data_IF_722564111844
#
_entry.id   IF_722564111844
#
_cell.length_a   1.000
_cell.length_b   1.000
_cell.length_c   1.000
_cell.angle_alpha   90.00
_cell.angle_beta   90.00
_cell.angle_gamma   90.00
#
_symmetry.space_group_name_H-M   'P 1'
#
loop_
_entity.id
_entity.type
_entity.pdbx_description
1 polymer ?
#
# COMPACT_ATOMS: atom_id res chain seq x y z
N UNK A 1 31.75 -14.74 -14.81
CA UNK A 1 31.81 -13.23 -14.19
C UNK A 1 30.94 -12.85 -14.23
N UNK A 2 29.77 -12.62 -14.72
CA UNK A 2 28.67 -11.89 -14.86
C UNK A 2 28.93 -10.54 -13.86
N UNK A 3 29.32 -9.30 -13.89
CA UNK A 3 29.56 -8.43 -13.21
C UNK A 3 27.72 -7.47 -13.48
N UNK A 4 26.93 -7.44 -12.69
CA UNK A 4 25.65 -6.73 -13.01
C UNK A 4 25.63 -5.55 -12.13
N UNK A 5 25.60 -4.04 -13.38
CA UNK A 5 25.89 -3.29 -12.89
C UNK A 5 24.47 -2.43 -12.49
N UNK A 6 23.91 -1.94 -11.40
CA UNK A 6 22.18 -1.54 -10.76
C UNK A 6 22.90 0.07 -11.15
N UNK A 7 21.62 1.22 -11.45
CA UNK A 7 21.90 2.64 -11.69
C UNK A 7 20.74 2.74 -10.96
N UNK A 8 20.66 3.43 -10.31
CA UNK A 8 19.78 4.16 -9.16
C UNK A 8 19.50 5.53 -8.94
N UNK A 9 19.04 6.19 -8.96
CA UNK A 9 18.84 7.41 -7.64
C UNK A 9 19.75 7.29 -6.15
N UNK A 10 19.81 6.23 -5.45
CA UNK A 10 19.81 6.15 -4.20
C UNK A 10 20.87 4.65 -4.32
N UNK A 11 21.79 4.86 -3.41
CA UNK A 11 22.23 3.17 -2.71
C UNK A 11 21.24 2.05 -3.19
N UNK A 12 20.04 2.50 -2.61
CA UNK A 12 19.33 1.43 -2.15
C UNK A 12 18.77 1.03 -3.68
N UNK A 13 18.22 2.01 -4.42
CA UNK A 13 17.44 1.66 -5.91
C UNK A 13 18.42 1.22 -6.61
N UNK A 14 19.51 1.78 -6.75
CA UNK A 14 21.04 0.94 -7.66
C UNK A 14 21.46 -0.29 -7.31
N UNK A 15 20.98 -0.80 -6.09
CA UNK A 15 21.64 -2.45 -5.93
C UNK A 15 20.68 -3.11 -5.99
N UNK A 16 19.28 -2.52 -5.38
CA UNK A 16 17.96 -3.65 -5.60
C UNK A 16 17.60 -3.78 -7.75
N UNK A 17 18.65 -3.07 -8.51
CA UNK A 17 18.30 -3.19 -9.58
C UNK A 17 19.34 -3.81 -10.28
N UNK A 18 20.65 -3.96 -9.36
CA UNK A 18 22.02 -4.82 -9.58
C UNK A 18 21.67 -6.24 -9.04
N UNK A 19 20.79 -6.68 -8.07
CA UNK A 19 20.73 -7.81 -6.98
C UNK A 19 19.36 -8.52 -8.32
N UNK A 20 18.43 -8.06 -8.22
CA UNK A 20 17.24 -8.47 -9.42
C UNK A 20 17.61 -9.25 -10.63
N UNK A 21 18.25 -8.05 -11.29
CA UNK A 21 19.37 -8.21 -12.82
C UNK A 21 20.03 -9.46 -12.64
N UNK A 22 20.95 -10.08 -11.52
CA UNK A 22 21.71 -10.38 -11.30
C UNK A 22 21.15 -12.09 -10.77
N UNK A 23 19.80 -11.75 -10.98
CA UNK A 23 18.90 -13.33 -11.01
C UNK A 23 18.12 -13.22 -9.40
N UNK A 24 18.92 -12.71 -8.46
CA UNK A 24 18.67 -12.74 -7.13
C UNK A 24 16.26 -12.02 -7.09
N UNK A 25 16.30 -13.22 -6.24
CA UNK A 25 14.89 -13.14 -5.99
C UNK A 25 14.72 -12.51 -4.33
N UNK A 26 14.30 -11.39 -4.37
CA UNK A 26 14.22 -10.03 -3.57
C UNK A 26 12.50 -10.15 -3.04
N UNK A 27 12.64 -10.56 -1.51
CA UNK A 27 11.42 -11.04 -0.89
C UNK A 27 11.05 -10.08 -0.01
N UNK A 28 9.89 -9.47 0.34
CA UNK A 28 9.58 -8.50 1.26
C UNK A 28 8.27 -8.85 2.49
N UNK A 29 8.92 -9.20 3.02
CA UNK A 29 8.13 -9.75 4.60
C UNK A 29 6.72 -8.88 4.06
N UNK A 30 5.76 -9.89 4.25
CA UNK A 30 4.46 -9.46 4.51
C UNK A 30 3.43 -10.58 5.47
N UNK A 31 2.54 -9.70 5.71
CA UNK A 31 1.51 -11.38 6.40
C UNK A 31 0.83 -12.22 5.85
N UNK A 32 0.84 -11.82 4.63
CA UNK A 32 0.96 -13.01 3.46
C UNK A 32 1.80 -14.31 2.82
N UNK A 33 3.27 -13.37 3.22
CA UNK A 33 4.24 -14.53 3.10
C UNK A 33 5.37 -13.89 4.24
N UNK A 34 4.99 -14.90 5.33
CA UNK A 34 6.92 -14.72 6.01
C UNK A 34 7.85 -15.01 5.15
N UNK A 35 9.06 -14.06 5.69
CA UNK A 35 9.90 -14.26 5.18
C UNK A 35 10.71 -14.66 6.10
N UNK A 36 11.51 -15.44 5.98
CA UNK A 36 12.87 -15.94 6.48
C UNK A 36 14.30 -15.71 6.47
N UNK A 37 15.20 -15.17 7.54
CA UNK A 37 16.48 -14.96 7.32
C UNK A 37 16.96 -16.00 8.24
N UNK A 38 18.08 -16.82 7.55
CA UNK A 38 19.31 -17.67 8.10
C UNK A 38 20.42 -17.11 8.61
N UNK A 39 21.20 -17.06 9.80
CA UNK A 39 22.31 -17.10 10.26
C UNK A 39 23.12 -18.20 10.78
N UNK A 40 24.63 -18.15 9.95
CA UNK A 40 25.22 -19.05 10.37
C UNK A 40 26.39 -18.00 10.15
N UNK A 41 26.81 -17.60 11.22
CA UNK A 41 28.31 -16.42 11.35
C UNK A 41 29.24 -17.28 12.26
N UNK A 42 30.12 -17.06 11.54
CA UNK A 42 32.00 -16.95 12.32
C UNK A 42 31.84 -16.59 13.98
N UNK A 43 32.50 -16.70 15.22
CA UNK A 43 32.19 -16.20 16.12
C UNK A 43 33.07 -14.58 16.37
N UNK A 44 33.92 -14.32 15.40
CA UNK A 44 34.66 -12.95 15.21
C UNK A 44 33.19 -11.98 14.59
N UNK A 45 32.64 -12.34 13.84
CA UNK A 45 31.89 -11.85 13.26
C UNK A 45 30.20 -11.59 14.27
N UNK A 46 30.34 -12.18 15.28
CA UNK A 46 28.87 -12.64 16.33
C UNK A 46 28.25 -11.03 16.87
N UNK A 47 29.12 -9.82 17.31
CA UNK A 47 29.10 -8.91 17.52
C UNK A 47 28.57 -7.72 16.39
N UNK A 48 28.47 -7.98 14.65
CA UNK A 48 28.46 -6.83 13.81
C UNK A 48 26.49 -7.34 13.35
N UNK A 49 26.30 -8.82 13.54
CA UNK A 49 25.36 -9.50 13.25
C UNK A 49 24.30 -9.10 13.75
N UNK A 50 24.57 -8.28 14.97
CA UNK A 50 23.51 -7.62 16.02
C UNK A 50 22.71 -6.72 15.87
N UNK A 51 23.34 -5.64 15.09
CA UNK A 51 22.47 -4.93 14.45
C UNK A 51 21.60 -5.07 13.18
N UNK A 52 22.42 -6.01 12.32
CA UNK A 52 21.59 -6.65 11.16
C UNK A 52 20.62 -7.65 11.31
N UNK A 53 20.38 -8.01 12.54
CA UNK A 53 19.59 -9.22 13.13
C UNK A 53 18.11 -8.15 13.41
N UNK A 54 18.99 -7.46 14.47
CA UNK A 54 17.61 -6.11 14.66
C UNK A 54 16.88 -5.34 13.23
N UNK A 55 17.59 -5.15 12.41
CA UNK A 55 17.13 -4.19 11.32
C UNK A 55 15.96 -5.24 10.79
N UNK A 56 16.50 -6.31 10.21
CA UNK A 56 15.85 -7.80 9.70
C UNK A 56 14.45 -7.80 10.68
N UNK A 57 14.87 -7.88 11.94
CA UNK A 57 13.40 -8.34 12.87
C UNK A 57 12.28 -6.98 12.80
N UNK A 58 12.63 -6.12 12.74
CA UNK A 58 12.17 -4.70 12.66
C UNK A 58 11.24 -4.66 11.32
N UNK A 59 11.95 -4.80 10.63
CA UNK A 59 11.59 -5.37 8.90
C UNK A 59 10.64 -6.73 8.83
N UNK A 60 10.48 -7.15 10.39
CA UNK A 60 8.92 -8.47 10.46
C UNK A 60 9.69 -9.44 9.73
N UNK A 61 11.20 -10.12 9.40
CA UNK A 61 11.62 -11.45 9.18
C UNK A 61 11.51 -11.91 10.28
N UNK A 62 11.25 -13.08 10.14
CA UNK A 62 11.76 -14.27 11.12
C UNK A 62 13.32 -14.74 11.16
N UNK A 63 13.54 -14.62 12.45
CA UNK A 63 15.34 -15.44 12.01
C UNK A 63 15.67 -16.50 12.89
N UNK A 64 16.46 -17.28 11.79
CA UNK A 64 16.66 -18.49 12.20
C UNK A 64 17.85 -18.72 12.05
N UNK A 65 18.68 -18.88 13.47
CA UNK A 65 20.01 -19.03 13.65
C UNK A 65 21.01 -20.32 14.03
N UNK A 66 22.22 -20.78 14.04
CA UNK A 66 22.91 -21.55 14.62
C UNK A 66 22.62 -21.05 16.29
N UNK A 67 22.94 -22.13 16.95
CA UNK A 67 22.77 -21.98 18.41
C UNK A 67 23.29 -20.50 18.97
N UNK A 68 25.05 -21.03 18.75
CA UNK A 68 26.01 -20.06 18.93
C UNK A 68 25.53 -18.44 18.24
N UNK A 69 24.99 -18.07 17.55
CA UNK A 69 24.30 -17.21 16.49
C UNK A 69 23.14 -16.90 17.45
N UNK A 70 22.07 -17.54 17.97
CA UNK A 70 20.77 -17.35 18.07
C UNK A 70 20.72 -17.23 19.52
N UNK A 71 22.12 -17.41 20.21
CA UNK A 71 21.97 -17.10 21.96
C UNK A 71 22.83 -15.70 22.04
N UNK A 72 23.08 -14.88 20.63
CA UNK A 72 23.56 -13.93 20.50
C UNK A 72 22.76 -12.46 20.29
N UNK A 73 21.92 -13.09 19.42
CA UNK A 73 20.70 -12.08 18.90
C UNK A 73 19.87 -12.45 20.00
N UNK A 74 19.20 -13.14 20.79
CA UNK A 74 18.46 -12.87 21.68
C UNK A 74 18.76 -12.48 22.62
N UNK A 75 19.98 -11.58 22.90
CA UNK A 75 20.71 -10.88 23.95
C UNK A 75 19.93 -9.23 23.63
N UNK A 76 19.39 -9.27 22.60
CA UNK A 76 18.07 -8.02 22.30
C UNK A 76 17.13 -8.10 21.90
N UNK A 77 16.55 -9.05 22.53
CA UNK A 77 15.11 -9.27 22.71
C UNK A 77 14.14 -9.80 21.88
N UNK A 78 15.06 -10.04 20.61
CA UNK A 78 14.22 -11.15 19.34
C UNK A 78 14.18 -12.16 19.31
N UNK A 79 13.01 -12.78 19.33
CA UNK A 79 12.72 -13.74 18.34
C UNK A 79 13.44 -14.64 17.57
N UNK A 80 14.17 -15.96 17.62
CA UNK A 80 15.41 -16.73 17.05
C UNK A 80 14.96 -17.96 17.33
N UNK A 81 14.49 -18.91 16.10
CA UNK A 81 14.34 -20.34 15.79
C UNK A 81 15.72 -20.76 15.62
N UNK A 82 16.34 -21.66 16.64
CA UNK A 82 17.84 -22.19 17.19
C UNK A 82 17.68 -23.42 15.77
N UNK A 83 18.75 -23.26 14.65
CA UNK A 83 18.73 -24.39 14.05
C UNK A 83 19.93 -25.28 14.25
N UNK A 84 20.21 -26.54 14.36
CA UNK A 84 21.29 -27.00 14.88
C UNK A 84 22.21 -27.11 13.03
N UNK A 85 23.79 -27.48 13.10
CA UNK A 85 24.63 -27.32 12.40
C UNK A 85 23.74 -28.58 11.51
N UNK A 86 24.65 -28.46 10.01
CA UNK A 86 24.11 -29.48 8.90
C UNK A 86 24.87 -30.92 9.16
N UNK A 87 26.29 -30.77 9.60
CA UNK A 87 27.07 -31.56 10.39
C UNK A 87 26.14 -32.53 11.54
N UNK A 88 24.92 -32.05 12.21
CA UNK A 88 24.40 -32.83 13.25
C UNK A 88 22.67 -32.82 12.82
N UNK A 89 21.79 -32.11 12.24
CA UNK A 89 20.47 -32.27 11.66
C UNK A 89 20.51 -31.06 10.13
N UNK A 90 19.72 -32.26 9.51
CA UNK A 90 19.28 -31.44 8.07
C UNK A 90 17.70 -30.40 7.89
N UNK A 91 18.07 -30.36 9.45
CA UNK A 91 16.43 -29.28 9.67
C UNK A 91 16.36 -28.48 8.99
N UNK A 92 17.82 -27.55 8.67
CA UNK A 92 17.94 -26.24 7.64
C UNK A 92 17.28 -26.72 5.78
N UNK A 93 17.49 -27.58 5.78
CA UNK A 93 16.92 -27.94 4.35
C UNK A 93 15.71 -28.42 4.24
N UNK A 94 14.81 -29.07 5.55
CA UNK A 94 13.75 -28.58 5.50
C UNK A 94 12.82 -27.44 5.74
N UNK A 95 13.26 -26.54 6.23
CA UNK A 95 13.22 -25.25 6.49
C UNK A 95 13.32 -24.86 5.16
N UNK A 96 14.37 -24.88 4.00
CA UNK A 96 13.98 -24.24 2.97
C UNK A 96 13.18 -24.71 2.01
N UNK A 97 13.02 -26.05 2.25
CA UNK A 97 11.86 -26.88 0.65
C UNK A 97 10.72 -26.15 1.61
N UNK A 98 10.39 -26.02 2.84
CA UNK A 98 8.67 -25.61 2.88
C UNK A 98 8.75 -24.35 2.83
N UNK A 99 9.92 -23.53 2.30
CA UNK A 99 9.59 -22.24 1.81
C UNK A 99 9.75 -21.21 3.12
N UNK A 100 10.43 -21.70 3.91
CA UNK A 100 10.55 -20.88 5.17
C UNK A 100 11.55 -19.91 5.33
N UNK A 101 12.76 -20.23 4.73
CA UNK A 101 13.88 -19.77 4.42
C UNK A 101 14.03 -18.94 3.31
N UNK A 102 14.49 -17.75 2.45
CA UNK A 102 14.08 -16.78 2.05
C UNK A 102 16.17 -15.92 1.60
N UNK A 103 16.56 -16.04 2.55
CA UNK A 103 17.86 -15.36 2.68
C UNK A 103 18.79 -15.77 3.47
N UNK A 104 20.15 -16.25 2.87
CA UNK A 104 20.74 -17.11 4.15
C UNK A 104 22.09 -15.96 3.83
N UNK A 105 22.48 -15.51 5.30
CA UNK A 105 23.87 -15.02 5.30
C UNK A 105 24.70 -15.48 6.47
N UNK A 106 25.76 -16.37 5.37
CA UNK A 106 26.91 -16.83 6.39
C UNK A 106 27.77 -15.87 6.10
N UNK A 107 28.84 -16.02 7.12
CA UNK A 107 30.43 -15.55 7.38
C UNK A 107 31.14 -16.69 7.38
N UNK A 108 32.04 -17.14 6.76
CA UNK A 108 32.71 -18.61 6.58
C UNK A 108 33.54 -18.93 8.07
N UNK A 109 33.88 -20.10 7.84
CA UNK A 109 34.76 -20.60 8.84
C UNK A 109 35.53 -21.46 7.92
N UNK A 110 36.54 -21.56 8.12
CA UNK A 110 37.71 -21.92 7.00
C UNK A 110 37.67 -23.23 7.22
N UNK A 111 37.30 -24.00 8.12
CA UNK A 111 37.75 -25.51 8.86
C UNK A 111 36.76 -26.20 7.55
N UNK A 112 37.77 -27.33 6.96
CA UNK A 112 36.79 -27.78 5.84
C UNK A 112 35.19 -29.06 6.21
N UNK A 113 35.04 -29.18 7.44
CA UNK A 113 33.88 -29.66 7.57
C UNK A 113 32.38 -28.43 7.76
N UNK A 114 33.29 -26.86 8.21
CA UNK A 114 32.52 -25.80 7.67
C UNK A 114 32.18 -25.61 6.35
N UNK A 115 32.99 -25.79 5.22
CA UNK A 115 33.06 -25.81 3.85
C UNK A 115 32.14 -26.47 2.98
N UNK A 116 32.19 -27.97 3.58
CA UNK A 116 31.33 -29.01 2.85
C UNK A 116 29.53 -28.74 3.14
N UNK A 117 29.77 -28.47 4.38
CA UNK A 117 28.24 -28.02 4.72
C UNK A 117 27.88 -26.56 4.41
N UNK A 118 28.73 -25.70 3.80
CA UNK A 118 28.35 -24.44 2.71
C UNK A 118 28.01 -24.76 1.70
N UNK A 119 29.12 -25.84 1.09
CA UNK A 119 29.17 -26.11 -0.45
C UNK A 119 27.46 -26.80 -0.37
N UNK A 120 27.21 -27.69 0.41
CA UNK A 120 25.57 -28.72 0.06
C UNK A 120 24.67 -27.79 0.35
N UNK A 121 24.70 -27.26 1.68
CA UNK A 121 23.81 -25.63 1.59
C UNK A 121 23.62 -24.64 0.49
N UNK A 122 24.27 -24.31 -0.17
CA UNK A 122 24.45 -23.34 -0.77
C UNK A 122 24.31 -23.73 -2.68
N UNK A 123 24.13 -25.23 -2.70
CA UNK A 123 23.99 -25.80 -3.57
C UNK A 123 22.23 -25.96 -4.11
N UNK A 124 21.52 -26.31 -2.40
CA UNK A 124 20.80 -26.42 -2.20
C UNK A 124 20.04 -25.18 -2.57
N UNK A 125 19.97 -23.98 -1.58
CA UNK A 125 19.93 -22.61 -1.73
C UNK A 125 19.37 -22.08 -3.57
N UNK A 126 20.40 -22.66 -4.25
CA UNK A 126 20.94 -22.10 -5.62
C UNK A 126 19.36 -22.98 -6.28
N UNK A 127 19.08 -24.31 -5.89
CA UNK A 127 17.76 -25.10 -6.53
C UNK A 127 16.79 -24.61 -6.69
N UNK A 128 16.60 -23.61 -4.80
CA UNK A 128 15.72 -23.17 -4.15
C UNK A 128 15.19 -21.66 -5.14
N UNK A 129 15.87 -21.15 -5.46
CA UNK A 129 16.34 -19.81 -5.64
C UNK A 129 16.67 -18.48 -4.66
N UNK A 130 17.01 -19.38 -3.58
CA UNK A 130 17.34 -18.83 -2.11
C UNK A 130 18.41 -17.81 -1.99
N UNK A 131 18.43 -16.79 -1.82
CA UNK A 131 19.68 -15.63 -1.51
C UNK A 131 20.44 -15.83 -0.96
N UNK A 132 22.07 -16.45 -0.91
CA UNK A 132 23.23 -16.26 -0.20
C UNK A 132 23.76 -15.53 -0.16
N UNK A 133 24.09 -14.67 1.16
CA UNK A 133 24.64 -13.61 1.36
C UNK A 133 26.11 -14.13 2.13
N UNK A 134 27.05 -13.27 1.63
CA UNK A 134 28.40 -14.40 2.01
C UNK A 134 29.51 -12.91 2.73
N UNK A 135 28.56 -11.65 2.93
CA UNK A 135 29.02 -10.19 3.21
C UNK A 135 27.80 -10.18 4.21
N UNK A 136 28.75 -9.39 5.41
CA UNK A 136 27.37 -8.79 6.22
C UNK A 136 26.95 -7.20 5.66
N UNK A 137 28.11 -6.90 4.84
CA UNK A 137 28.05 -5.44 4.20
C UNK A 137 26.52 -5.63 3.39
N UNK A 138 27.08 -6.48 2.60
CA UNK A 138 25.68 -6.98 1.19
C UNK A 138 24.81 -7.46 2.34
N UNK A 139 24.62 -8.05 3.38
CA UNK A 139 23.45 -8.05 4.05
C UNK A 139 22.22 -6.85 4.64
N UNK A 140 23.71 -6.04 5.09
CA UNK A 140 23.33 -4.57 5.46
C UNK A 140 22.28 -4.09 4.73
N UNK A 141 23.08 -4.38 3.34
CA UNK A 141 22.69 -3.46 1.82
C UNK A 141 21.31 -4.16 1.77
N UNK A 142 21.26 -4.96 1.81
CA UNK A 142 20.24 -6.14 1.29
C UNK A 142 18.65 -5.54 2.36
N UNK A 143 19.30 -5.26 3.42
CA UNK A 143 18.03 -5.02 4.80
C UNK A 143 17.34 -3.98 4.07
N UNK A 144 18.50 -2.77 4.10
CA UNK A 144 17.89 -1.60 3.38
C UNK A 144 16.82 -1.09 2.33
N UNK A 145 17.28 -1.92 1.38
CA UNK A 145 16.77 -2.54 0.19
C UNK A 145 14.87 -2.73 0.69
N UNK A 146 15.04 -3.54 1.35
CA UNK A 146 13.80 -4.37 1.71
C UNK A 146 13.01 -3.21 2.27
N UNK A 147 13.59 -1.95 3.42
CA UNK A 147 12.81 -0.99 4.02
C UNK A 147 12.95 -0.18 3.56
N UNK A 148 13.18 0.18 1.95
CA UNK A 148 13.35 0.98 0.98
C UNK A 148 11.62 0.87 0.10
N UNK A 149 11.42 -0.45 0.06
CA UNK A 149 10.25 -1.15 -0.43
C UNK A 149 9.87 -0.95 -2.45
N UNK A 150 11.54 -1.03 -2.50
CA UNK A 150 11.44 -0.98 -3.94
C UNK A 150 10.92 -1.95 -4.82
N UNK A 151 10.61 -2.22 -5.71
CA UNK A 151 10.22 -3.99 -6.13
C UNK A 151 10.00 -3.56 -7.84
N UNK A 152 10.36 -4.49 -8.79
CA UNK A 152 10.26 -4.50 -9.97
C UNK A 152 9.04 -3.75 -10.34
N UNK A 153 7.69 -3.30 -10.08
CA UNK A 153 6.47 -2.36 -10.45
C UNK A 153 6.98 -0.94 -9.92
N UNK A 154 7.63 -0.80 -9.17
CA UNK A 154 7.82 0.46 -8.93
C UNK A 154 9.12 0.96 -8.94
N UNK A 155 9.99 0.42 -10.18
CA UNK A 155 10.92 0.99 -10.23
C UNK A 155 11.34 1.68 -12.10
N UNK A 156 11.75 2.71 -11.79
CA UNK A 156 12.24 3.60 -13.40
C UNK A 156 13.08 2.86 -14.23
N UNK A 157 12.68 2.37 -15.69
CA UNK A 157 12.97 2.05 -16.92
C UNK A 157 13.57 3.12 -17.24
N UNK A 158 14.84 2.74 -17.07
CA UNK A 158 15.73 4.29 -17.86
C UNK A 158 16.52 3.91 -18.72
N UNK A 159 16.23 4.53 -20.12
CA UNK A 159 17.23 4.50 -21.25
C UNK A 159 18.54 4.75 -21.04
N UNK A 160 19.87 4.16 -21.26
CA UNK A 160 21.06 4.58 -20.58
C UNK A 160 21.40 5.82 -21.79
N UNK A 161 21.37 5.59 -23.03
CA UNK A 161 21.54 6.52 -23.96
C UNK A 161 20.86 8.23 -23.65
N UNK A 162 20.04 7.98 -23.16
CA UNK A 162 19.21 8.90 -22.81
C UNK A 162 19.13 9.48 -21.22
N UNK A 163 20.04 9.11 -20.55
CA UNK A 163 20.24 9.21 -19.23
C UNK A 163 20.15 10.87 -19.11
N UNK A 164 19.16 11.33 -18.16
CA UNK A 164 19.24 12.82 -17.83
C UNK A 164 20.37 13.15 -16.97
N UNK A 165 20.75 14.75 -17.59
CA UNK A 165 22.18 15.33 -16.80
C UNK A 165 21.94 15.97 -15.85
N UNK A 166 20.34 15.85 -15.68
CA UNK A 166 20.39 17.38 -14.10
C UNK A 166 19.35 16.72 -13.89
N UNK A 167 18.88 17.04 -12.21
CA UNK A 167 17.56 16.95 -11.61
C UNK A 167 16.38 17.42 -12.37
N UNK A 168 15.09 16.69 -12.60
CA UNK A 168 13.94 17.80 -13.20
C UNK A 168 13.02 18.24 -11.98
N UNK A 169 12.86 19.19 -12.35
CA UNK A 169 12.01 20.39 -11.82
C UNK A 169 10.31 19.86 -11.53
N UNK A 170 10.16 19.47 -10.66
CA UNK A 170 8.34 19.04 -11.13
C UNK A 170 7.98 20.09 -10.07
N UNK A 171 6.66 21.24 -10.44
CA UNK A 171 6.03 21.60 -9.81
C UNK A 171 4.73 20.64 -9.01
N UNK A 172 4.42 21.00 -8.03
CA UNK A 172 3.45 19.79 -7.44
C UNK A 172 2.18 20.97 -6.98
N UNK A 173 0.96 20.84 -6.76
CA UNK A 173 -0.04 21.07 -5.83
C UNK A 173 -0.57 20.24 -4.86
N UNK A 174 -0.52 20.45 -3.54
CA UNK A 174 -0.85 20.05 -2.27
C UNK A 174 -2.40 20.15 -1.95
N UNK A 175 -3.46 19.33 -2.41
CA UNK A 175 -4.77 19.36 -1.75
C UNK A 175 -5.52 18.44 -1.14
N UNK A 176 -6.48 18.42 -0.17
CA UNK A 176 -7.61 17.86 0.44
C UNK A 176 -8.93 17.83 0.69
N UNK A 177 -9.12 16.64 0.83
CA UNK A 177 -10.38 16.88 0.78
C UNK A 177 -10.79 15.97 2.09
N UNK A 178 -11.97 16.84 2.93
CA UNK A 178 -11.78 15.87 4.59
C UNK A 178 -11.01 15.67 5.16
N UNK A 179 -9.67 16.55 4.58
CA UNK A 179 -8.24 15.98 5.79
C UNK A 179 -7.80 14.77 4.60
N UNK A 180 -8.15 14.34 3.77
CA UNK A 180 -6.94 13.03 3.28
C UNK A 180 -6.51 14.16 2.04
N UNK A 181 -5.12 14.20 2.17
CA UNK A 181 -4.43 14.96 1.83
C UNK A 181 -3.68 14.10 0.41
N UNK A 182 -3.52 14.35 -0.95
CA UNK A 182 -2.32 13.99 -1.89
C UNK A 182 -1.58 14.95 -2.57
N UNK A 183 -0.85 14.57 -2.95
CA UNK A 183 0.00 15.40 -3.59
C UNK A 183 0.05 15.24 -5.20
N UNK A 184 -0.77 16.49 -6.11
CA UNK A 184 -0.85 16.42 -7.30
C UNK A 184 0.05 16.79 -8.23
N UNK A 185 0.13 16.22 -9.49
CA UNK A 185 1.02 16.44 -10.47
C UNK A 185 0.15 16.54 -12.09
N UNK A 186 0.60 17.99 -12.72
CA UNK A 186 0.27 18.04 -13.82
C UNK A 186 1.23 17.21 -14.80
N UNK A 187 0.45 16.63 -15.48
CA UNK A 187 1.07 15.78 -16.63
C UNK A 187 0.11 15.97 -17.50
N UNK A 188 -0.34 16.74 -18.32
CA UNK A 188 -0.48 17.12 -19.03
C UNK A 188 0.12 16.86 -20.27
N UNK A 189 1.48 16.78 -20.27
CA UNK A 189 2.22 16.95 -21.35
C UNK A 189 2.87 15.03 -21.95
N UNK A 190 2.70 14.76 -20.55
CA UNK A 190 2.47 13.28 -20.49
C UNK A 190 4.12 12.90 -20.12
N UNK A 191 4.92 13.95 -19.39
CA UNK A 191 6.54 13.89 -19.05
C UNK A 191 6.60 12.97 -17.59
N UNK A 192 5.95 12.88 -17.35
CA UNK A 192 5.82 11.95 -15.88
C UNK A 192 5.51 10.59 -16.02
N UNK A 193 6.66 9.31 -15.95
CA UNK A 193 6.57 7.47 -16.74
C UNK A 193 6.62 7.00 -15.31
N UNK A 194 7.00 7.35 -14.43
CA UNK A 194 7.27 6.44 -13.11
C UNK A 194 6.37 7.31 -11.82
N UNK A 195 5.20 7.33 -12.07
CA UNK A 195 4.67 8.22 -10.62
C UNK A 195 4.82 6.97 -9.46
N UNK A 196 4.61 5.93 -9.84
CA UNK A 196 5.37 4.78 -8.35
C UNK A 196 6.34 5.45 -7.43
N UNK A 197 7.77 5.87 -8.61
CA UNK A 197 8.42 6.37 -7.59
C UNK A 197 8.25 7.57 -6.91
N UNK A 198 7.47 8.72 -7.49
CA UNK A 198 7.36 9.97 -7.05
C UNK A 198 6.29 9.20 -6.01
N UNK A 199 5.80 8.54 -5.72
CA UNK A 199 4.91 8.24 -4.53
C UNK A 199 5.84 7.95 -3.37
N UNK A 200 6.64 7.06 -3.40
CA UNK A 200 7.56 6.34 -2.28
C UNK A 200 8.37 7.48 -1.85
N UNK A 201 8.82 8.42 -2.75
CA UNK A 201 10.01 9.22 -2.40
C UNK A 201 9.29 10.27 -1.77
N UNK A 202 8.02 11.17 -2.16
CA UNK A 202 7.37 12.15 -1.48
C UNK A 202 6.09 12.02 -0.80
N UNK A 203 5.84 11.40 -0.48
CA UNK A 203 4.45 10.60 0.44
C UNK A 203 4.96 10.66 2.00
N UNK A 204 6.18 10.20 2.12
CA UNK A 204 6.83 10.81 3.41
C UNK A 204 6.74 11.80 3.63
N UNK A 205 6.09 12.01 5.03
CA UNK A 205 5.65 13.42 5.83
C UNK A 205 7.13 14.03 6.71
N UNK A 206 8.33 13.00 7.12
CA UNK A 206 9.41 13.64 7.55
C UNK A 206 10.69 14.13 6.24
N UNK A 207 10.66 12.85 5.32
CA UNK A 207 11.72 12.95 4.37
C UNK A 207 11.21 13.80 3.14
N UNK A 208 10.22 14.02 2.91
CA UNK A 208 9.25 14.08 1.66
C UNK A 208 8.42 15.53 1.82
N UNK A 209 7.51 15.58 0.66
CA UNK A 209 6.02 16.76 0.88
C UNK A 209 5.29 16.14 2.04
N UNK A 210 4.80 15.09 1.87
CA UNK A 210 3.77 14.15 3.23
C UNK A 210 2.86 14.13 2.33
N UNK A 211 2.15 13.26 2.38
CA UNK A 211 0.78 12.61 2.16
C UNK A 211 0.41 11.17 2.40
N UNK A 212 -0.90 11.30 2.01
CA UNK A 212 -1.61 9.86 2.00
C UNK A 212 -1.19 9.44 0.54
N UNK A 213 -0.74 9.86 -0.26
CA UNK A 213 -0.39 9.46 -1.86
C UNK A 213 0.04 10.45 -3.08
N UNK A 214 -0.13 10.02 -4.33
CA UNK A 214 0.07 11.48 -5.46
C UNK A 214 -1.04 11.42 -6.46
N UNK A 215 -1.19 12.08 -7.04
CA UNK A 215 -2.10 11.97 -8.33
C UNK A 215 -1.88 12.40 -9.33
N UNK A 216 -1.64 12.29 -10.51
CA UNK A 216 -1.50 12.76 -11.48
C UNK A 216 -2.44 13.02 -12.31
N UNK A 217 -2.43 14.24 -13.04
CA UNK A 217 -3.56 14.77 -13.73
C UNK A 217 -3.05 14.70 -15.06
N UNK A 218 -3.73 13.82 -16.08
CA UNK A 218 -3.22 13.83 -17.90
C UNK A 218 -4.47 14.30 -18.76
N UNK A 219 -3.65 14.27 -20.20
CA UNK A 219 -4.27 14.53 -20.91
C UNK A 219 -5.72 12.86 -21.12
N UNK A 220 -6.59 13.09 -21.59
CA UNK A 220 -7.53 11.89 -21.69
C UNK A 220 -8.28 12.22 -22.95
N UNK A 221 -8.23 11.23 -24.49
CA UNK A 221 -8.88 11.33 -25.15
C UNK A 221 -10.49 11.06 -25.00
N UNK A 222 -11.07 10.60 -23.96
CA UNK A 222 -12.35 10.18 -23.95
C UNK A 222 -12.88 10.77 -22.92
N UNK A 223 -12.71 11.90 -21.93
CA UNK A 223 -13.01 12.84 -21.05
C UNK A 223 -12.48 14.12 -20.74
N UNK A 224 -12.83 15.24 -20.22
CA UNK A 224 -12.52 16.76 -20.29
C UNK A 224 -10.33 16.70 -19.04
N UNK A 225 -10.67 15.52 -18.64
CA UNK A 225 -8.83 14.97 -18.04
C UNK A 225 -9.16 13.31 -17.82
N UNK A 226 -7.88 12.82 -17.51
CA UNK A 226 -7.19 11.27 -16.85
C UNK A 226 -6.96 11.78 -14.94
N UNK A 227 -7.29 11.23 -14.76
CA UNK A 227 -6.94 11.09 -12.95
C UNK A 227 -6.29 9.42 -12.82
N UNK A 228 -4.97 9.47 -12.40
CA UNK A 228 -4.35 8.34 -11.92
C UNK A 228 -4.24 8.62 -10.40
N UNK A 229 -3.81 7.20 -9.94
CA UNK A 229 -4.10 8.00 -8.22
C UNK A 229 -2.82 6.47 -7.93
N UNK A 230 -1.68 6.99 -6.87
CA UNK A 230 -0.70 6.09 -6.29
C UNK A 230 -0.48 6.37 -4.85
N UNK A 231 -1.07 5.12 -3.94
CA UNK A 231 -0.81 5.21 -2.70
C UNK A 231 0.63 5.32 -1.82
N UNK A 232 1.15 4.94 -0.82
CA UNK A 232 1.79 5.84 -0.08
C UNK A 232 3.10 4.34 -0.44
N UNK A 233 2.77 3.08 -0.71
CA UNK A 233 3.19 2.28 -0.66
C UNK A 233 3.98 1.93 -2.73
N UNK A 234 3.37 3.15 -3.53
CA UNK A 234 3.65 2.86 -4.44
C UNK A 234 2.51 2.42 -5.72
N UNK A 235 1.38 1.07 -5.03
CA UNK A 235 0.43 0.79 -5.56
C UNK A 235 -0.68 1.96 -5.80
N UNK A 236 -0.92 1.34 -7.57
CA UNK A 236 -1.69 2.26 -8.32
C UNK A 236 -3.26 2.26 -7.81
N UNK A 237 -4.17 2.86 -7.21
CA UNK A 237 -5.84 2.68 -7.51
C UNK A 237 -6.55 3.34 -8.55
N UNK A 238 -7.89 2.75 -8.32
CA UNK A 238 -8.35 2.37 -9.22
C UNK A 238 -9.38 3.31 -9.42
N UNK A 239 -9.56 4.12 -7.77
CA UNK A 239 -10.86 5.21 -7.77
C UNK A 239 -10.15 6.13 -6.10
N UNK A 240 -10.82 7.56 -6.40
CA UNK A 240 -10.50 8.03 -5.12
C UNK A 240 -11.67 9.05 -4.88
N UNK A 241 -12.64 8.65 -4.35
CA UNK A 241 -13.25 9.89 -4.23
C UNK A 241 -12.83 11.18 -3.78
N UNK A 242 -12.04 11.71 -2.76
CA UNK A 242 -11.32 12.25 -2.05
C UNK A 242 -10.11 13.08 -3.24
N UNK A 243 -9.47 12.59 -3.52
CA UNK A 243 -8.80 13.08 -4.76
C UNK A 243 -9.33 13.57 -6.37
N UNK A 244 -10.15 12.95 -6.53
CA UNK A 244 -10.88 13.23 -7.61
C UNK A 244 -12.06 14.83 -7.54
N UNK A 245 -11.83 14.97 -6.59
CA UNK A 245 -12.69 15.93 -6.09
C UNK A 245 -12.32 17.09 -6.16
N UNK A 246 -10.62 16.89 -5.80
CA UNK A 246 -9.54 18.11 -6.10
C UNK A 246 -8.69 18.22 -7.03
N UNK A 247 -9.12 17.55 -8.11
CA UNK A 247 -8.75 17.36 -9.79
C UNK A 247 -9.68 17.98 -9.85
N UNK A 248 -10.92 17.92 -10.19
CA UNK A 248 -12.00 18.91 -10.69
C UNK A 248 -11.80 20.36 -10.03
N UNK A 249 -11.70 20.59 -9.06
CA UNK A 249 -11.04 21.68 -8.85
C UNK A 249 -9.85 22.72 -9.57
N UNK A 250 -8.71 21.74 -9.34
CA UNK A 250 -7.68 22.08 -10.16
C UNK A 250 -8.07 22.28 -11.38
N UNK A 251 -8.39 21.71 -12.45
CA UNK A 251 -8.64 22.04 -13.75
C UNK A 251 -9.75 23.18 -14.12
N UNK A 252 -10.59 23.50 -12.91
CA UNK A 252 -11.70 24.75 -13.14
C UNK A 252 -11.05 25.69 -12.85
N UNK A 253 -10.28 25.90 -11.32
CA UNK A 253 -9.29 27.03 -11.01
C UNK A 253 -8.46 27.37 -11.21
N UNK A 254 -7.49 27.23 -12.23
CA UNK A 254 -6.87 27.01 -13.17
C UNK A 254 -7.02 27.21 -14.84
N UNK A 255 -8.40 27.46 -15.45
CA UNK A 255 -9.07 27.41 -16.51
C UNK A 255 -8.58 26.37 -17.39
N UNK A 256 -7.89 25.45 -17.34
CA UNK A 256 -7.89 24.62 -17.85
C UNK A 256 -9.07 23.83 -18.58
N UNK A 257 -10.03 23.25 -17.57
CA UNK A 257 -11.97 23.29 -18.16
C UNK A 257 -12.83 24.15 -17.27
N UNK A 258 -13.29 25.56 -18.15
CA UNK A 258 -13.99 25.90 -18.25
C UNK A 258 -15.56 25.56 -17.81
N UNK A 259 -15.95 24.61 -17.42
CA UNK A 259 -17.06 24.22 -17.19
C UNK A 259 -17.98 23.12 -15.40
N UNK A 260 -18.77 23.90 -15.68
CA UNK A 260 -19.55 22.92 -14.03
C UNK A 260 -19.91 21.87 -14.05
N UNK A 261 -20.15 21.31 -15.03
CA UNK A 261 -20.23 20.17 -15.42
C UNK A 261 -19.03 18.93 -16.18
N UNK A 262 -18.03 18.05 -15.79
CA UNK A 262 -17.20 17.83 -16.20
C UNK A 262 -17.10 15.93 -16.13
N UNK A 263 -16.30 15.98 -17.28
CA UNK A 263 -16.07 14.31 -16.87
C UNK A 263 -14.22 13.71 -16.63
N UNK A 264 -13.78 12.57 -16.05
CA UNK A 264 -12.72 12.42 -15.40
C UNK A 264 -12.67 11.19 -15.79
N UNK A 265 -11.79 10.37 -16.85
CA UNK A 265 -11.14 9.38 -16.76
C UNK A 265 -10.63 8.87 -15.49
N UNK A 266 -10.98 7.58 -15.13
CA UNK A 266 -10.22 7.13 -14.27
C UNK A 266 -10.02 5.82 -14.44
N UNK A 267 -9.02 4.83 -13.46
CA UNK A 267 -8.87 3.45 -14.20
C UNK A 267 -10.38 2.43 -13.60
N UNK A 268 -11.00 2.89 -13.19
CA UNK A 268 -12.53 2.45 -12.64
C UNK A 268 -13.48 3.04 -13.63
N UNK A 269 -13.29 3.64 -14.98
CA UNK A 269 -14.52 4.15 -15.86
C UNK A 269 -14.40 5.69 -15.65
N UNK A 270 -14.87 6.19 -16.63
CA UNK A 270 -15.22 7.72 -16.25
C UNK A 270 -16.46 8.18 -15.71
N UNK A 271 -15.82 9.32 -14.98
CA UNK A 271 -17.04 9.91 -13.38
C UNK A 271 -17.59 11.24 -14.10
N UNK A 272 -18.41 11.45 -13.96
CA UNK A 272 -19.50 12.25 -13.95
C UNK A 272 -19.39 13.64 -12.60
N UNK A 273 -18.70 14.90 -12.89
CA UNK A 273 -18.85 15.53 -11.73
C UNK A 273 -19.42 16.83 -12.40
N UNK A 274 -20.43 17.34 -10.73
CA UNK A 274 -20.89 18.61 -11.02
C UNK A 274 -19.99 19.73 -9.92
N UNK A 275 -19.78 20.60 -10.63
CA UNK A 275 -18.75 21.41 -9.48
C UNK A 275 -19.82 22.66 -8.77
N UNK A 276 -19.46 22.91 -7.57
CA UNK A 276 -20.54 24.24 -6.56
C UNK A 276 -18.98 24.68 -6.47
N UNK A 277 -19.34 26.26 -7.07
CA UNK A 277 -18.58 27.44 -6.95
C UNK A 277 -18.90 28.76 -5.53
N UNK A 278 -17.96 29.15 -5.44
CA UNK A 278 -17.94 30.23 -4.44
C UNK A 278 -16.77 31.02 -4.64
N UNK A 279 -17.08 32.37 -4.87
CA UNK A 279 -16.32 33.63 -5.44
C UNK A 279 -15.11 33.18 -6.56
N UNK A 280 -16.07 33.01 -7.24
CA UNK A 280 -15.06 32.14 -8.62
C UNK A 280 -14.23 30.84 -8.50
N UNK A 281 -13.91 30.28 -7.30
CA UNK A 281 -13.45 29.21 -7.01
C UNK A 281 -14.59 27.73 -6.67
N UNK A 282 -13.93 26.83 -7.02
CA UNK A 282 -14.53 25.79 -6.69
C UNK A 282 -14.90 25.58 -4.85
N UNK A 283 -15.31 25.33 -4.17
CA UNK A 283 -15.90 24.58 -2.82
C UNK A 283 -16.09 23.67 -2.57
N UNK A 284 -16.79 23.11 -3.46
CA UNK A 284 -17.38 21.84 -3.03
C UNK A 284 -17.92 20.77 -4.51
N UNK A 285 -17.63 19.18 -4.76
CA UNK A 285 -17.71 18.71 -6.00
C UNK A 285 -18.83 17.59 -5.31
N UNK A 286 -19.66 17.64 -6.51
CA UNK A 286 -20.53 16.36 -6.13
C UNK A 286 -20.22 15.26 -7.50
N UNK A 287 -20.02 13.74 -7.40
CA UNK A 287 -19.27 13.26 -7.80
C UNK A 287 -20.51 11.82 -8.05
N UNK A 288 -20.42 11.33 -9.24
CA UNK A 288 -21.39 9.87 -9.84
C UNK A 288 -19.78 8.87 -9.85
N UNK A 289 -20.38 8.11 -8.46
CA UNK A 289 -19.78 7.29 -8.39
C UNK A 289 -19.74 5.99 -9.10
N UNK A 290 -20.79 6.07 -9.95
CA UNK A 290 -21.43 4.70 -10.69
C UNK A 290 -22.08 3.96 -9.43
N UNK A 291 -22.68 2.53 -10.02
CA UNK A 291 -23.51 1.83 -9.78
C UNK A 291 -22.68 0.80 -8.29
N UNK A 292 -23.48 1.09 -7.42
CA UNK A 292 -22.42 -0.32 -6.33
C UNK A 292 -22.87 -2.00 -7.04
N UNK A 293 -21.34 -2.40 -7.02
CA UNK A 293 -21.60 -3.70 -6.96
C UNK A 293 -21.65 -4.55 -5.57
N UNK A 294 -22.43 -4.92 -5.62
CA UNK A 294 -23.62 -5.77 -3.99
C UNK A 294 -23.20 -7.58 -4.60
N UNK A 295 -22.28 -8.13 -5.87
CA UNK A 295 -22.47 -9.53 -6.49
C UNK A 295 -21.05 -9.73 -5.77
N UNK A 296 -21.72 -10.64 -4.64
CA UNK A 296 -19.97 -10.84 -3.80
C UNK A 296 -19.50 -11.53 -4.86
N UNK A 297 -19.67 -12.50 -5.81
CA UNK A 297 -18.90 -13.21 -6.24
C UNK A 297 -17.66 -12.08 -7.54
N UNK A 298 -18.30 -10.65 -7.66
CA UNK A 298 -17.54 -9.60 -8.30
C UNK A 298 -16.70 -8.81 -7.54
N UNK A 299 -16.65 -9.25 -5.94
CA UNK A 299 -15.52 -8.43 -5.35
C UNK A 299 -14.60 -9.51 -4.62
N UNK A 300 -13.33 -9.02 -4.85
CA UNK A 300 -12.35 -9.75 -4.85
C UNK A 300 -12.39 -10.20 -3.21
N UNK A 301 -13.27 -11.43 -2.50
CA UNK A 301 -13.47 -12.28 -1.71
C UNK A 301 -13.57 -13.64 -1.79
N UNK A 302 -13.36 -14.33 -1.06
CA UNK A 302 -13.60 -16.02 -0.91
C UNK A 302 -15.02 -16.11 -0.17
N UNK A 303 -15.58 -15.17 0.50
CA UNK A 303 -17.29 -15.31 0.79
C UNK A 303 -18.10 -15.88 -0.08
N UNK A 304 -18.99 -16.82 0.29
CA UNK A 304 -19.73 -17.21 -0.65
C UNK A 304 -21.30 -16.31 -0.17
N UNK A 305 -21.91 -16.19 -1.57
CA UNK A 305 -23.33 -15.67 -1.45
C UNK A 305 -23.39 -14.52 -2.71
N UNK A 306 -24.68 -14.93 -3.54
CA UNK A 306 -24.92 -13.73 -4.38
C UNK A 306 -24.34 -12.48 -3.81
N UNK A 307 -24.97 -12.13 -2.47
CA UNK A 307 -24.62 -10.58 -2.27
C UNK A 307 -24.15 -10.91 -0.48
N UNK A 308 -23.29 -9.96 -0.09
CA UNK A 308 -22.68 -10.16 1.32
C UNK A 308 -23.03 -9.17 2.06
N UNK A 309 -23.60 -9.58 2.21
CA UNK A 309 -25.15 -8.45 3.70
C UNK A 309 -25.03 -9.06 4.89
N UNK A 310 -24.36 -8.27 5.97
CA UNK A 310 -24.73 -8.55 7.43
C UNK A 310 -23.88 -9.95 7.41
N UNK A 311 -22.71 -10.92 7.23
CA UNK A 311 -22.09 -11.82 6.98
C UNK A 311 -21.51 -12.24 8.46
N UNK A 312 -21.61 -13.11 8.79
CA UNK A 312 -20.53 -12.84 10.06
C UNK A 312 -19.07 -14.00 9.62
N UNK A 313 -18.35 -13.31 9.84
CA UNK A 313 -16.66 -13.62 10.05
C UNK A 313 -15.92 -13.47 11.08
N UNK A 314 -14.52 -14.16 11.07
CA UNK A 314 -13.42 -14.32 11.60
C UNK A 314 -12.96 -13.71 11.90
N UNK A 315 -12.41 -12.59 12.53
CA UNK A 315 -11.29 -11.56 12.47
C UNK A 315 -10.39 -11.69 13.34
N UNK A 316 -9.17 -11.76 14.08
CA UNK A 316 -8.49 -11.48 14.99
C UNK A 316 -8.83 -12.08 15.88
N UNK A 317 -9.53 -13.62 16.10
CA UNK A 317 -10.51 -14.06 16.94
C UNK A 317 -11.48 -13.24 17.21
N UNK A 318 -12.01 -12.21 16.90
CA UNK A 318 -13.16 -12.15 16.82
C UNK A 318 -14.27 -12.20 16.38
N UNK A 319 -15.58 -12.11 16.06
CA UNK A 319 -16.67 -12.19 15.08
C UNK A 319 -17.18 -11.01 15.01
N UNK A 320 -17.24 -10.78 13.22
CA UNK A 320 -17.83 -9.44 12.74
C UNK A 320 -19.09 -9.59 12.02
N UNK A 321 -19.84 -8.77 11.80
CA UNK A 321 -21.09 -8.80 10.88
C UNK A 321 -20.75 -7.95 9.52
N UNK A 322 -20.27 -8.50 8.52
CA UNK A 322 -19.83 -7.09 7.28
C UNK A 322 -20.51 -7.57 6.52
N UNK A 323 -20.93 -6.40 5.51
CA UNK A 323 -21.33 -6.05 4.58
C UNK A 323 -20.29 -5.72 3.12
N UNK A 324 -20.28 -6.44 2.39
CA UNK A 324 -19.21 -6.49 1.08
C UNK A 324 -19.93 -5.25 -0.12
N UNK A 325 -19.46 -4.06 -0.25
CA UNK A 325 -19.71 -3.08 -1.41
C UNK A 325 -18.50 -2.84 -2.43
N UNK A 326 -18.62 -2.69 -3.65
CA UNK A 326 -17.59 -2.40 -4.47
C UNK A 326 -17.97 -0.98 -5.07
N UNK A 327 -17.39 -0.22 -5.09
CA UNK A 327 -17.79 1.55 -5.55
C UNK A 327 -16.76 1.94 -6.56
N UNK A 328 -15.97 0.70 -7.22
CA UNK A 328 -14.61 1.40 -7.97
C UNK A 328 -13.74 0.49 -7.78
N UNK A 329 -13.65 0.51 -6.07
CA UNK A 329 -12.40 -0.17 -5.16
C UNK A 329 -13.55 -1.49 -4.07
N UNK A 330 -12.72 -1.96 -3.83
CA UNK A 330 -13.55 -3.21 -2.44
C UNK A 330 -13.43 -2.63 -0.86
N UNK A 331 -14.77 -2.69 -0.24
CA UNK A 331 -15.16 -2.44 0.67
C UNK A 331 -15.50 -3.05 1.68
N UNK A 332 -15.08 -3.69 2.92
CA UNK A 332 -15.52 -4.05 3.95
C UNK A 332 -16.28 -3.39 5.11
N UNK A 333 -17.85 -2.96 5.44
CA UNK A 333 -18.28 -2.55 6.33
C UNK A 333 -18.54 -3.03 7.22
N UNK A 334 -17.96 -2.52 8.67
CA UNK A 334 -18.57 -3.38 9.96
C UNK A 334 -19.37 -2.03 10.81
N UNK A 335 -20.59 -2.41 11.43
CA UNK A 335 -21.41 -1.93 11.82
C UNK A 335 -20.75 -1.60 13.87
N UNK A 336 -20.79 -1.11 14.46
CA UNK A 336 -20.56 -1.11 15.79
C UNK A 336 -20.71 0.52 16.04
N UNK A 337 -20.97 0.41 17.67
CA UNK A 337 -21.62 1.12 18.61
C UNK A 337 -20.86 2.63 19.05
N UNK A 338 -19.26 2.15 19.06
CA UNK A 338 -18.28 2.86 19.54
C UNK A 338 -17.24 3.10 18.56
N UNK A 339 -17.76 3.52 17.36
CA UNK A 339 -16.63 3.88 16.04
C UNK A 339 -15.51 4.71 16.92
N UNK A 340 -15.62 5.79 17.72
CA UNK A 340 -14.32 6.40 18.32
C UNK A 340 -13.25 5.90 19.38
N UNK A 341 -13.64 4.43 19.65
CA UNK A 341 -12.87 3.20 20.76
C UNK A 341 -11.95 2.45 20.11
N UNK A 342 -12.88 2.22 18.54
CA UNK A 342 -11.84 1.16 17.85
C UNK A 342 -10.52 1.23 17.18
N UNK A 343 -9.49 0.53 18.00
CA UNK A 343 -8.13 0.32 17.96
C UNK A 343 -7.75 -0.36 16.25
N UNK A 344 -7.82 0.79 15.87
CA UNK A 344 -8.01 0.79 14.11
C UNK A 344 -6.35 0.18 13.70
N UNK A 345 -5.22 0.74 14.51
CA UNK A 345 -4.01 0.14 13.95
C UNK A 345 -3.66 -1.31 14.15
N UNK A 346 -4.09 -1.55 15.36
CA UNK A 346 -4.31 -3.37 15.66
C UNK A 346 -5.53 -4.06 14.40
N UNK A 347 -6.51 -3.63 14.57
CA UNK A 347 -7.56 -4.58 13.73
C UNK A 347 -7.62 -4.16 12.08
N UNK A 348 -6.82 -2.86 12.23
CA UNK A 348 -7.43 -2.76 10.33
C UNK A 348 -6.37 -3.72 9.47
N UNK A 349 -5.07 -3.75 9.79
CA UNK A 349 -4.64 -4.83 9.47
C UNK A 349 -4.64 -6.10 9.06
N UNK A 350 -5.56 -6.85 9.97
CA UNK A 350 -5.98 -7.61 10.18
C UNK A 350 -7.21 -8.18 9.35
N UNK A 351 -8.51 -7.19 9.04
CA UNK A 351 -9.28 -6.73 7.46
C UNK A 351 -8.16 -7.01 6.43
N UNK A 352 -7.54 -5.71 6.28
CA UNK A 352 -6.60 -5.72 5.00
C UNK A 352 -6.51 -6.93 4.47
N UNK A 353 -5.45 -7.38 5.43
CA UNK A 353 -5.01 -8.98 4.90
C UNK A 353 -5.38 -10.41 5.10
N UNK A 354 -6.74 -9.91 5.45
CA UNK A 354 -7.35 -11.16 5.87
C UNK A 354 -7.56 -12.87 4.87
N UNK A 355 -7.29 -13.70 4.84
CA UNK A 355 -7.28 -14.35 3.83
C UNK A 355 -8.83 -14.51 3.30
N UNK A 356 -10.13 -13.88 3.91
CA UNK A 356 -11.20 -13.54 3.25
C UNK A 356 -10.98 -12.52 1.73
N UNK A 357 -10.05 -11.78 1.53
CA UNK A 357 -9.85 -10.85 0.81
C UNK A 357 -8.26 -11.38 0.20
N UNK A 358 -8.49 -11.99 -1.25
CA UNK A 358 -6.91 -12.40 -1.51
C UNK A 358 -6.40 -10.47 -2.21
N UNK A 359 -7.40 -10.18 -3.06
CA UNK A 359 -6.71 -8.50 -2.87
C UNK A 359 -6.49 -7.39 -2.43
N UNK A 360 -6.26 -7.92 -0.90
CA UNK A 360 -6.86 -7.00 0.12
C UNK A 360 -8.14 -6.48 0.24
N UNK A 361 -8.49 -5.44 1.15
CA UNK A 361 -9.36 -4.62 1.19
C UNK A 361 -9.69 -3.27 2.03
N UNK A 362 -10.45 -2.39 1.73
CA UNK A 362 -10.59 -1.33 2.84
C UNK A 362 -12.08 -1.37 3.65
N UNK A 363 -11.84 -0.90 4.74
CA UNK A 363 -12.60 -1.61 6.08
C UNK A 363 -13.16 -0.47 6.61
N UNK A 364 -14.46 -0.09 6.85
CA UNK A 364 -15.26 0.81 7.40
C UNK A 364 -15.47 0.54 8.52
N UNK A 365 -14.99 0.80 9.80
CA UNK A 365 -15.98 1.07 10.72
C UNK A 365 -16.94 2.15 11.13
N UNK A 366 -18.55 1.74 11.38
CA UNK A 366 -19.59 2.76 10.77
C UNK A 366 -20.57 2.23 12.23
N UNK A 367 -20.77 3.74 12.71
CA UNK A 367 -22.03 3.88 13.87
C UNK A 367 -22.75 4.55 12.77
N UNK A 368 -24.13 3.85 13.41
CA UNK A 368 -25.23 4.79 13.14
C UNK A 368 -25.45 6.02 14.06
N UNK A 369 -25.72 7.02 13.75
CA UNK A 369 -26.26 7.65 14.59
C UNK A 369 -27.47 8.32 14.47
N UNK A 370 -28.02 8.28 13.49
CA UNK A 370 -29.95 8.06 12.85
C UNK A 370 -29.79 7.98 11.21
N UNK A 371 -31.11 8.10 11.03
CA UNK A 371 -31.57 7.06 9.66
C UNK A 371 -30.92 7.85 8.60
N UNK A 372 -30.09 9.44 8.90
CA UNK A 372 -29.29 10.38 8.03
C UNK A 372 -28.36 10.60 8.12
N UNK A 373 -27.97 10.33 9.14
CA UNK A 373 -26.13 9.86 9.81
C UNK A 373 -25.50 9.47 10.43
N UNK A 374 -24.62 9.09 9.40
CA UNK A 374 -23.16 7.94 9.94
C UNK A 374 -21.88 8.66 10.49
N UNK A 375 -21.24 7.92 11.36
CA UNK A 375 -20.28 8.01 11.45
C UNK A 375 -19.03 6.98 11.70
N UNK A 376 -18.18 7.16 10.36
CA UNK A 376 -16.76 6.23 10.37
C UNK A 376 -15.55 6.80 10.37
N UNK A 377 -15.11 5.73 10.88
CA UNK A 377 -13.29 5.79 10.70
C UNK A 377 -12.79 4.42 9.24
N UNK A 378 -12.00 4.18 9.01
CA UNK A 378 -11.31 3.91 8.07
C UNK A 378 -10.05 3.54 7.82
N UNK A 379 -9.41 2.06 7.82
CA UNK A 379 -8.32 1.37 7.64
C UNK A 379 -8.40 1.23 5.82
N UNK A 380 -7.46 2.12 5.30
CA UNK A 380 -7.63 2.08 3.38
C UNK A 380 -6.11 1.32 3.32
N UNK A 381 -6.67 0.12 2.18
CA UNK A 381 -5.66 -0.73 1.52
C UNK A 381 -4.51 0.23 1.14
N UNK A 382 -3.52 -0.11 1.48
CA UNK A 382 -1.99 0.18 1.56
C UNK A 382 -2.00 1.68 2.23
N UNK A 383 -2.67 2.27 2.70
CA UNK A 383 -2.50 3.43 3.65
C UNK A 383 -2.79 3.97 4.86
N UNK A 384 -3.41 2.56 5.32
CA UNK A 384 -3.33 2.74 6.72
C UNK A 384 -4.99 3.50 7.51
N UNK A 385 -4.97 3.94 8.56
CA UNK A 385 -5.72 4.87 9.02
C UNK A 385 -5.91 6.31 8.19
N UNK A 386 -6.74 6.04 7.73
CA UNK A 386 -7.21 7.90 6.49
C UNK A 386 -8.06 8.84 7.76
N UNK A 387 -7.43 9.97 7.76
CA UNK A 387 -8.93 11.31 8.32
C UNK A 387 -10.07 11.17 7.59
N UNK A 388 -10.09 11.08 6.16
CA UNK A 388 -11.46 10.69 5.13
C UNK A 388 -11.15 9.44 4.30
N UNK A 389 -11.75 8.64 3.52
CA UNK A 389 -12.39 7.71 2.74
C UNK A 389 -13.60 8.54 1.66
N UNK A 390 -13.30 8.58 0.39
CA UNK A 390 -14.56 8.84 0.12
C UNK A 390 -15.12 7.88 -0.52
N UNK A 391 -14.44 6.93 -1.09
CA UNK A 391 -15.29 5.70 -1.81
C UNK A 391 -15.47 4.85 -0.38
N UNK A 392 -14.61 4.49 0.80
CA UNK A 392 -15.43 3.98 1.71
C UNK A 392 -16.77 4.77 2.35
N UNK A 393 -16.85 5.75 2.26
CA UNK A 393 -18.18 6.67 2.96
C UNK A 393 -19.61 6.22 1.59
N UNK A 394 -19.10 6.19 0.74
CA UNK A 394 -20.13 6.06 -0.30
C UNK A 394 -20.45 4.27 0.50
N UNK A 395 -19.37 3.56 0.22
CA UNK A 395 -19.53 2.26 0.62
C UNK A 395 -20.45 2.20 1.55
N UNK A 396 -20.23 2.62 3.14
CA UNK A 396 -21.02 2.54 3.98
C UNK A 396 -22.80 3.04 4.35
N UNK A 397 -22.91 4.11 2.80
CA UNK A 397 -24.12 4.58 3.02
C UNK A 397 -24.85 3.01 2.28
N UNK A 398 -23.99 2.74 0.77
CA UNK A 398 -24.65 1.98 0.56
C UNK A 398 -25.06 0.49 1.61
N UNK A 399 -24.22 0.49 2.27
CA UNK A 399 -24.17 -0.37 3.38
C UNK A 399 -25.47 -0.47 4.29
N UNK A 400 -25.52 0.36 4.95
CA UNK A 400 -26.53 0.94 5.96
C UNK A 400 -27.55 0.97 5.56
N UNK A 401 -27.86 1.28 3.85
CA UNK A 401 -29.39 1.62 3.51
C UNK A 401 -29.64 -0.08 3.05
N UNK A 402 -28.86 -0.97 2.47
CA UNK A 402 -29.17 -2.76 2.59
C UNK A 402 -29.12 -3.25 3.79
N UNK A 403 -28.51 -2.63 4.77
CA UNK A 403 -29.02 -3.07 6.27
C UNK A 403 -30.18 -2.39 7.16
N UNK A 404 -31.12 -1.33 6.46
CA UNK A 404 -32.34 -1.07 6.95
C UNK A 404 -32.00 0.46 7.71
N UNK A 405 -30.84 0.57 7.71
CA UNK A 405 -30.29 1.76 9.44
C UNK A 405 -30.78 3.00 8.19
N UNK A 406 -30.59 3.54 7.02
CA UNK A 406 -30.90 4.47 5.99
C UNK A 406 -31.99 4.23 5.12
N UNK A 407 -32.46 5.11 4.81
CA UNK A 407 -33.22 4.84 2.77
C UNK A 407 -32.17 5.62 1.82
N UNK A 408 -32.82 4.58 1.08
CA UNK A 408 -33.01 5.34 -0.36
C UNK A 408 -32.81 6.03 -1.15
N UNK A 409 -32.23 7.38 -2.14
CA UNK A 409 -32.81 8.48 -2.49
C UNK A 409 -32.64 9.31 -1.53
N UNK A 410 -31.93 9.74 -0.44
CA UNK A 410 -31.67 10.55 0.86
C UNK A 410 -30.43 10.59 0.71
N UNK A 411 -29.87 12.27 1.04
CA UNK A 411 -28.85 12.42 1.01
C UNK A 411 -28.19 12.27 3.00
N UNK A 412 -27.58 11.12 2.85
CA UNK A 412 -26.98 10.98 4.07
C UNK A 412 -25.54 11.35 4.60
N UNK A 413 -25.61 11.90 5.69
CA UNK A 413 -24.38 12.65 6.24
C UNK A 413 -23.96 11.75 6.92
N UNK A 414 -22.24 11.58 6.11
CA UNK A 414 -21.08 10.81 6.87
C UNK A 414 -20.32 11.40 7.45
N UNK A 415 -20.08 11.31 8.78
CA UNK A 415 -18.63 12.07 9.30
C UNK A 415 -17.82 11.15 9.59
N UNK A 416 -16.52 11.97 9.09
CA UNK A 416 -14.96 11.21 9.35
C UNK A 416 -14.54 12.17 9.97
N UNK A 417 -13.60 11.71 10.08
CA UNK A 417 -12.42 12.54 10.77
C UNK A 417 -12.08 13.79 10.98
N UNK A 418 -11.92 13.90 9.37
CA UNK A 418 -11.42 15.17 8.72
C UNK A 418 -12.65 15.85 8.44
N UNK A 419 -13.96 15.71 8.25
CA UNK A 419 -14.93 16.71 8.13
C UNK A 419 -16.27 15.92 7.70
N UNK A 420 -17.27 16.54 7.06
CA UNK A 420 -18.23 15.42 6.48
C UNK A 420 -18.90 15.48 5.29
N UNK A 421 -18.92 14.14 4.68
CA UNK A 421 -19.33 14.25 3.41
C UNK A 421 -20.53 13.93 3.41
N UNK A 422 -21.52 13.85 2.26
CA UNK A 422 -22.85 13.47 1.55
C UNK A 422 -22.97 12.54 0.50
N UNK A 423 -23.91 11.72 1.05
CA UNK A 423 -23.79 10.34 -0.09
C UNK A 423 -25.07 10.25 -0.42
N UNK A 424 -25.35 10.14 -1.02
CA UNK A 424 -27.01 9.58 -1.70
C UNK A 424 -26.76 8.20 -2.75
N UNK A 425 -27.32 7.45 -2.12
CA UNK A 425 -27.95 6.00 -2.79
C UNK A 425 -28.56 6.04 -3.85
N UNK A 426 -29.09 6.07 -5.02
CA UNK A 426 -30.25 5.68 -5.90
C UNK A 426 -30.93 4.41 -5.82
N UNK A 427 -32.40 4.81 -6.30
CA UNK A 427 -32.86 3.41 -6.82
C UNK A 427 -32.58 2.51 -7.66
N UNK A 428 -31.84 3.25 -8.31
CA UNK A 428 -31.23 2.50 -9.64
C UNK A 428 -29.91 1.92 -9.38
N UNK A 429 -29.06 1.67 -8.40
CA UNK A 429 -27.97 1.45 -7.79
C UNK A 429 -26.84 2.36 -7.92
N UNK A 430 -26.85 3.48 -8.57
CA UNK A 430 -25.82 4.89 -8.56
C UNK A 430 -25.60 5.34 -7.49
N UNK A 431 -24.33 5.56 -6.78
CA UNK A 431 -23.87 5.95 -5.79
C UNK A 431 -23.27 8.14 -5.75
N UNK A 432 -23.83 9.21 -5.32
CA UNK A 432 -23.73 10.44 -5.91
C UNK A 432 -22.84 10.72 -4.15
N UNK A 433 -21.63 11.28 -4.61
CA UNK A 433 -21.19 11.57 -3.40
C UNK A 433 -20.34 12.50 -3.33
N UNK A 434 -20.92 13.44 -2.29
CA UNK A 434 -20.55 14.82 -2.62
C UNK A 434 -19.59 15.69 -1.13
N UNK A 435 -18.39 16.43 -1.67
CA UNK A 435 -17.91 16.83 -0.78
C UNK A 435 -16.80 17.77 -0.81
N UNK A 436 -15.92 18.74 -0.22
CA UNK A 436 -15.30 19.83 -0.17
C UNK A 436 -14.04 19.45 -0.82
N UNK A 437 -13.61 20.75 -1.96
CA UNK A 437 -11.87 19.98 -2.31
C UNK A 437 -11.13 21.48 -1.56
N UNK A 438 -9.93 21.10 -1.31
CA UNK A 438 -9.35 22.60 -0.94
C UNK A 438 -7.76 22.23 -1.45
N UNK A 439 -7.21 23.21 -2.00
CA UNK A 439 -5.86 23.23 -2.10
C UNK A 439 -4.99 23.95 -0.51
N UNK A 440 -3.91 23.41 -0.20
CA UNK A 440 -3.09 23.97 1.03
C UNK A 440 -2.19 24.87 0.74
N UNK A 441 -1.12 24.48 -0.46
CA UNK A 441 0.07 24.81 -0.72
C UNK A 441 0.42 24.31 -2.14
N UNK A 442 1.25 24.98 -3.06
CA UNK A 442 1.79 24.45 -4.33
C UNK A 442 3.79 24.68 -4.21
N UNK A 443 4.17 23.92 -4.90
CA UNK A 443 5.44 23.73 -4.58
C UNK A 443 6.66 23.22 -5.58
N UNK A 444 7.84 23.13 -5.39
CA UNK A 444 8.51 22.44 -6.46
C UNK A 444 9.64 21.77 -5.79
N UNK A 445 9.84 20.47 -6.25
CA UNK A 445 10.84 19.41 -5.92
C UNK A 445 11.67 18.98 -7.29
N UNK A 446 12.81 18.24 -6.69
CA UNK A 446 13.63 17.91 -7.44
C UNK A 446 13.84 16.21 -7.50
N UNK A 447 13.13 16.03 -8.83
CA UNK A 447 13.33 14.54 -8.88
C UNK A 447 14.36 13.70 -10.21
#
# INVERSE_FOLDING_TARGET
TGEVLGIGKTIEEALFKGLVSAGFKLCHPSKQREVGVYFTVNDQDKFEILGLAKKFSDLGLTIYATKGTADTIRTLGIDVHTVERLSQDEEIFRLMDDGKIDYIVYTGKTDMDSINDYIRMHHHAILLGITTLTSLDTANALADIIASRFNEDNTELVDINNLRKERTKLKFIKMQSCGNDYIFFDNMDGKITCPESLAINFVDRHFGIGGDGITLIEKSDVADAKMRIFNKDGSEGAMAGNSIRCVAKYLFDNGIVNKKHMTIETLSGIRQLTLFTFNGKVSSVSVDMGKAVLNGRAIPSTLEGETVVGRDISVGGKNYNVTLVNVGNPHCVVFCDKVDAVDLANVGPLFEYAPYFPQRINTEFVRVVNDKTLKMRVWERGNGETLACGTGAAASVVAAVLGGYCKTDEDITVKVRGGDLIVRYCADGKVILTGNARQVFEGTVEF
#
